data_IF_227663232147
#
_entry.id   IF_227663232147
#
_cell.length_a   1.000
_cell.length_b   1.000
_cell.length_c   1.000
_cell.angle_alpha   90.00
_cell.angle_beta   90.00
_cell.angle_gamma   90.00
#
_symmetry.space_group_name_H-M   'P 1'
#
loop_
_entity.id
_entity.type
_entity.pdbx_description
1 polymer ?
#
# COMPACT_ATOMS: atom_id res chain seq x y z
N UNK A 1 9.54 26.09 -13.31
CA UNK A 1 10.45 24.86 -14.12
C UNK A 1 9.44 23.66 -13.48
N UNK A 2 8.60 23.12 -14.35
CA UNK A 2 7.72 21.98 -13.89
C UNK A 2 9.06 21.03 -13.48
N UNK A 3 8.68 20.28 -12.50
CA UNK A 3 9.20 19.30 -11.50
C UNK A 3 9.31 18.18 -12.63
N UNK A 4 8.15 17.65 -13.52
CA UNK A 4 7.79 16.78 -14.16
C UNK A 4 8.34 16.83 -15.60
N UNK A 5 8.69 15.71 -16.07
CA UNK A 5 9.27 15.24 -17.76
C UNK A 5 8.06 15.36 -18.16
N UNK A 6 8.36 15.13 -19.40
CA UNK A 6 6.77 14.62 -20.43
C UNK A 6 6.49 13.00 -20.37
N UNK A 7 7.59 12.69 -20.38
CA UNK A 7 7.11 10.94 -19.81
C UNK A 7 6.58 10.83 -18.49
N UNK A 8 6.89 11.73 -17.44
CA UNK A 8 6.53 10.97 -16.16
C UNK A 8 4.84 11.81 -16.26
N UNK A 9 4.96 12.67 -17.00
CA UNK A 9 3.51 13.74 -16.48
C UNK A 9 2.16 12.82 -17.58
N UNK A 10 2.92 12.33 -19.30
CA UNK A 10 1.93 11.30 -19.80
C UNK A 10 1.04 9.82 -19.25
N UNK A 11 2.51 9.27 -18.29
CA UNK A 11 2.16 8.02 -17.16
C UNK A 11 1.24 8.71 -16.38
N UNK A 12 1.58 9.72 -15.86
CA UNK A 12 0.28 10.17 -14.78
C UNK A 12 -1.56 10.86 -15.73
N UNK A 13 -1.63 10.88 -16.98
CA UNK A 13 -2.91 11.30 -17.52
C UNK A 13 -3.78 10.44 -16.38
N UNK A 14 -4.39 9.43 -16.63
CA UNK A 14 -4.62 8.10 -16.23
C UNK A 14 -5.43 8.45 -14.11
N UNK A 15 -4.39 8.74 -13.82
CA UNK A 15 -4.55 9.62 -12.23
C UNK A 15 -4.82 10.69 -12.37
N UNK A 16 -5.15 11.36 -13.18
CA UNK A 16 -5.14 13.04 -12.97
C UNK A 16 -7.04 12.64 -13.89
N UNK A 17 -7.65 12.28 -14.34
CA UNK A 17 -8.85 11.24 -15.28
C UNK A 17 -9.26 10.64 -13.84
N UNK A 18 -8.99 9.72 -13.18
CA UNK A 18 -9.41 9.16 -12.19
C UNK A 18 -9.40 10.09 -10.88
N UNK A 19 -9.03 11.27 -10.60
CA UNK A 19 -8.64 12.07 -9.81
C UNK A 19 -7.99 11.60 -8.72
N UNK A 20 -7.15 10.87 -8.93
CA UNK A 20 -6.28 10.34 -7.80
C UNK A 20 -4.93 11.07 -7.58
N UNK A 21 -4.56 11.94 -8.45
CA UNK A 21 -3.44 13.03 -8.14
C UNK A 21 -3.51 13.56 -6.84
N UNK A 22 -2.32 13.77 -5.72
CA UNK A 22 -2.36 14.62 -4.61
C UNK A 22 -2.25 15.55 -5.15
N UNK A 23 -2.52 16.94 -3.91
CA UNK A 23 -2.60 18.25 -4.90
C UNK A 23 -1.15 19.12 -4.95
N UNK A 24 -0.46 18.44 -4.46
CA UNK A 24 1.08 18.80 -4.52
C UNK A 24 1.18 17.98 -6.21
N UNK A 25 0.82 17.02 -6.51
CA UNK A 25 1.34 16.52 -7.92
C UNK A 25 0.36 17.01 -8.95
N UNK A 26 -0.80 17.67 -8.45
CA UNK A 26 -1.89 18.00 -9.15
C UNK A 26 -1.31 19.71 -9.67
N UNK A 27 -0.12 19.92 -8.69
CA UNK A 27 0.23 21.80 -9.25
C UNK A 27 1.70 21.25 -10.31
N UNK A 28 1.81 20.29 -10.29
CA UNK A 28 3.59 19.84 -10.97
C UNK A 28 3.02 19.45 -12.21
N UNK A 29 1.77 18.87 -12.28
CA UNK A 29 1.32 18.57 -13.70
C UNK A 29 0.66 19.41 -14.51
N UNK A 30 0.02 20.51 -13.64
CA UNK A 30 -0.87 21.62 -14.45
C UNK A 30 0.34 22.46 -14.86
N UNK A 31 1.40 22.55 -13.75
CA UNK A 31 2.44 23.66 -14.46
C UNK A 31 3.13 22.96 -15.79
N UNK A 32 3.77 21.70 -15.67
CA UNK A 32 3.96 20.93 -16.92
C UNK A 32 3.20 21.30 -18.25
N UNK A 33 1.81 20.97 -17.98
CA UNK A 33 0.11 21.15 -19.05
C UNK A 33 0.63 22.41 -19.46
N UNK A 34 0.52 23.31 -18.68
CA UNK A 34 0.81 25.01 -19.23
C UNK A 34 1.77 25.10 -20.12
N UNK A 35 3.27 24.53 -20.14
CA UNK A 35 4.14 24.87 -20.81
C UNK A 35 4.30 23.83 -21.70
N UNK A 36 4.13 22.93 -21.73
CA UNK A 36 3.93 21.42 -22.58
C UNK A 36 2.48 21.62 -23.72
N UNK A 37 2.55 21.87 -25.20
CA UNK A 37 1.79 21.58 -25.95
C UNK A 37 1.57 20.04 -26.18
N UNK A 38 2.50 19.25 -26.31
CA UNK A 38 2.26 18.01 -26.94
C UNK A 38 1.70 17.07 -26.16
N UNK A 39 1.86 17.48 -24.27
CA UNK A 39 1.20 16.57 -23.90
C UNK A 39 -0.31 17.01 -23.59
N UNK A 40 -0.29 18.49 -23.81
CA UNK A 40 -1.92 18.47 -24.01
C UNK A 40 -2.78 18.20 -24.75
N UNK A 41 -2.42 17.91 -26.02
CA UNK A 41 -2.31 17.14 -26.91
C UNK A 41 -2.89 15.68 -26.60
N UNK A 42 -1.93 15.37 -26.04
CA UNK A 42 -1.90 13.75 -25.38
C UNK A 42 -3.42 13.70 -24.67
N UNK A 43 -3.55 14.67 -23.68
CA UNK A 43 -4.30 14.62 -22.38
C UNK A 43 -5.75 14.91 -23.41
N UNK A 44 -5.97 14.98 -24.35
CA UNK A 44 -6.78 15.86 -25.28
C UNK A 44 -7.99 14.35 -25.62
N UNK A 45 -6.48 13.53 -26.33
CA UNK A 45 -6.44 12.35 -26.95
C UNK A 45 -7.66 11.30 -25.94
N UNK A 46 -7.10 11.25 -24.74
CA UNK A 46 -8.06 10.87 -24.23
C UNK A 46 -9.06 10.99 -23.18
N UNK A 47 -9.44 12.39 -23.38
CA UNK A 47 -10.62 12.91 -22.63
C UNK A 47 -11.84 12.74 -24.13
N UNK A 48 -11.02 12.75 -25.07
CA UNK A 48 -12.01 12.24 -26.42
C UNK A 48 -12.30 10.74 -26.15
N UNK A 49 -11.51 9.92 -25.98
CA UNK A 49 -11.81 8.61 -25.66
C UNK A 49 -12.59 8.06 -24.88
N UNK A 50 -12.87 9.00 -23.75
CA UNK A 50 -13.81 9.10 -22.89
C UNK A 50 -15.36 9.70 -23.09
N UNK A 51 -15.22 10.53 -23.86
CA UNK A 51 -16.62 11.60 -24.19
C UNK A 51 -17.27 9.99 -25.85
N UNK A 52 -16.04 8.96 -26.67
CA UNK A 52 -17.32 8.79 -27.34
C UNK A 52 -17.46 7.31 -26.42
N UNK A 53 -17.09 7.23 -25.48
CA UNK A 53 -17.59 5.95 -24.48
C UNK A 53 -18.44 6.60 -23.72
N UNK A 54 -18.78 7.73 -23.37
CA UNK A 54 -20.14 8.28 -22.79
C UNK A 54 -21.04 8.26 -23.45
N UNK A 55 -20.96 8.86 -24.69
CA UNK A 55 -22.32 8.18 -25.67
C UNK A 55 -22.72 7.13 -26.05
N UNK A 56 -22.44 6.16 -24.75
CA UNK A 56 -22.87 4.98 -24.74
C UNK A 56 -23.96 5.17 -24.12
N UNK A 57 -25.78 5.06 -24.26
CA UNK A 57 -26.43 4.78 -23.82
C UNK A 57 -26.59 4.17 -22.57
N UNK A 58 -26.73 4.57 -21.15
CA UNK A 58 -26.42 4.24 -20.00
C UNK A 58 -27.55 3.05 -19.81
N UNK A 59 -26.89 1.57 -19.63
CA UNK A 59 -27.64 0.62 -19.56
C UNK A 59 -28.01 0.70 -17.95
N UNK A 60 -29.11 0.85 -17.75
CA UNK A 60 -30.20 0.45 -16.97
C UNK A 60 -29.70 -0.76 -16.15
N UNK A 61 -28.78 -0.66 -15.33
CA UNK A 61 -28.99 -2.59 -14.21
C UNK A 61 -30.37 -2.47 -14.12
N UNK A 62 -30.65 -3.90 -14.35
CA UNK A 62 -31.42 -5.06 -13.71
C UNK A 62 -31.47 -4.71 -12.59
N UNK A 63 -32.21 -4.72 -11.47
CA UNK A 63 -32.13 -4.71 -9.89
C UNK A 63 -31.07 -5.81 -9.57
N UNK A 64 -31.25 -6.80 -9.91
CA UNK A 64 -30.83 -8.24 -9.47
C UNK A 64 -29.49 -8.78 -10.06
N UNK A 65 -28.77 -7.77 -10.59
CA UNK A 65 -27.25 -8.04 -10.93
C UNK A 65 -26.53 -8.36 -9.42
N UNK A 66 -26.37 -8.23 -8.41
CA UNK A 66 -25.39 -8.75 -7.34
C UNK A 66 -25.80 -10.45 -7.00
N UNK A 67 -26.98 -10.44 -7.31
CA UNK A 67 -27.44 -11.99 -6.84
C UNK A 67 -27.13 -12.98 -7.93
N UNK A 68 -27.35 -12.46 -9.22
CA UNK A 68 -26.76 -12.95 -10.45
C UNK A 68 -25.22 -13.62 -10.29
N UNK A 69 -24.58 -12.23 -9.75
CA UNK A 69 -22.92 -12.46 -9.39
C UNK A 69 -22.99 -13.49 -8.47
N UNK A 70 -23.85 -13.38 -7.16
CA UNK A 70 -23.29 -14.15 -5.97
C UNK A 70 -23.07 -15.35 -6.29
N UNK A 71 -24.57 -15.85 -6.89
CA UNK A 71 -24.75 -17.02 -6.96
C UNK A 71 -23.78 -17.68 -8.29
N UNK A 72 -23.16 -17.29 -9.13
CA UNK A 72 -22.12 -17.44 -9.59
C UNK A 72 -20.42 -17.41 -8.98
N UNK A 73 -20.61 -16.99 -7.85
CA UNK A 73 -19.05 -17.31 -7.06
C UNK A 73 -18.96 -18.55 -6.15
N UNK A 74 -18.26 -19.20 -5.93
CA UNK A 74 -17.75 -20.12 -6.01
C UNK A 74 -17.63 -20.14 -4.44
N UNK A 75 -19.25 -20.82 -3.78
CA UNK A 75 -18.67 -20.64 -2.01
C UNK A 75 -17.48 -21.13 -1.60
N UNK A 76 -16.50 -20.49 -1.17
CA UNK A 76 -15.64 -20.88 -0.46
C UNK A 76 -15.75 -21.12 0.93
N UNK A 77 -16.44 -22.56 1.11
CA UNK A 77 -16.19 -23.07 2.64
C UNK A 77 -15.56 -22.13 3.44
N UNK A 78 -15.54 -21.36 4.19
CA UNK A 78 -14.77 -21.42 5.36
C UNK A 78 -14.39 -22.23 5.92
N UNK A 79 -13.06 -22.47 5.67
CA UNK A 79 -12.34 -23.95 6.35
C UNK A 79 -12.20 -23.40 7.75
N UNK A 80 -13.05 -23.87 8.72
CA UNK A 80 -13.00 -23.45 10.37
C UNK A 80 -11.33 -24.32 10.38
N UNK A 81 -10.73 -23.53 10.59
CA UNK A 81 -9.31 -23.55 11.00
C UNK A 81 -9.48 -23.59 12.66
N UNK A 82 -10.56 -23.76 13.41
CA UNK A 82 -10.90 -24.44 14.56
C UNK A 82 -10.89 -25.57 14.38
N UNK A 83 -9.01 -26.10 15.21
CA UNK A 83 -9.54 -27.55 15.87
C UNK A 83 -10.20 -27.93 16.60
N UNK A 84 -11.09 -29.09 16.25
CA UNK A 84 -12.45 -29.19 17.09
C UNK A 84 -11.57 -29.89 18.68
N UNK A 85 -11.23 -29.28 19.53
CA UNK A 85 -10.74 -29.70 20.64
C UNK A 85 -11.51 -30.06 21.41
N UNK A 86 -11.72 -31.57 21.36
CA UNK A 86 -12.67 -32.12 22.62
C UNK A 86 -12.09 -31.75 24.21
N UNK A 87 -12.82 -30.62 24.72
CA UNK A 87 -12.73 -30.06 25.88
C UNK A 87 -12.39 -31.29 27.25
N UNK A 88 -11.40 -31.39 27.83
CA UNK A 88 -11.04 -32.35 28.96
C UNK A 88 -11.67 -32.57 29.38
N UNK A 89 -12.51 -33.50 30.36
CA UNK A 89 -13.04 -33.43 31.50
C UNK A 89 -12.40 -32.77 32.38
N UNK A 90 -11.63 -32.15 32.82
CA UNK A 90 -11.29 -31.23 33.10
C UNK A 90 -11.29 -29.89 33.39
N UNK A 91 -11.47 -29.05 32.30
CA UNK A 91 -12.14 -27.95 32.07
C UNK A 91 -12.61 -26.97 33.11
N UNK A 92 -12.96 -27.62 34.04
CA UNK A 92 -13.47 -27.51 35.47
C UNK A 92 -12.29 -26.50 36.31
N UNK A 93 -11.34 -27.35 36.20
CA UNK A 93 -9.83 -26.74 37.25
C UNK A 93 -9.49 -25.51 36.74
N UNK A 94 -9.57 -25.05 35.76
CA UNK A 94 -8.75 -24.20 35.13
C UNK A 94 -8.87 -22.11 35.11
N UNK A 95 -10.03 -22.33 36.43
CA UNK A 95 -10.25 -20.56 36.52
C UNK A 95 -9.47 -20.20 37.99
N UNK A 96 -9.33 -21.22 39.02
CA UNK A 96 -8.56 -20.09 40.16
C UNK A 96 -6.92 -19.93 40.10
N UNK A 97 -6.09 -20.32 38.74
CA UNK A 97 -4.67 -20.15 38.84
C UNK A 97 -4.44 -18.92 38.07
N UNK A 98 -5.37 -18.13 37.22
CA UNK A 98 -4.92 -17.48 36.42
C UNK A 98 -4.91 -15.81 37.03
N UNK A 99 -6.24 -16.01 38.38
CA UNK A 99 -6.54 -14.58 39.08
C UNK A 99 -5.86 -14.70 40.53
N UNK A 100 -5.67 -15.62 40.79
CA UNK A 100 -3.90 -15.22 41.97
C UNK A 100 -2.48 -14.85 41.53
N UNK A 101 -2.32 -15.11 40.33
CA UNK A 101 -1.17 -14.30 39.59
C UNK A 101 -1.44 -12.81 39.31
N UNK A 102 -2.48 -12.47 38.88
CA UNK A 102 -2.60 -11.33 38.38
C UNK A 102 -2.61 -10.17 39.95
N UNK A 103 -4.02 -10.82 40.95
CA UNK A 103 -3.40 -10.17 42.18
C UNK A 103 -2.15 -10.31 43.27
N UNK A 104 -1.70 -10.70 43.00
CA UNK A 104 0.00 -10.58 43.61
C UNK A 104 1.12 -9.45 43.18
N UNK A 105 0.70 -9.94 41.23
CA UNK A 105 1.92 -8.79 40.25
C UNK A 105 0.85 -7.36 40.93
N UNK A 106 -0.17 -7.06 40.73
CA UNK A 106 -1.05 -5.98 40.89
C UNK A 106 -0.63 -4.93 42.41
N UNK A 107 -0.63 -5.70 43.20
CA UNK A 107 -0.21 -5.88 44.57
C UNK A 107 0.98 -5.44 45.22
N UNK A 108 1.97 -6.14 44.05
CA UNK A 108 3.46 -6.09 44.39
C UNK A 108 3.69 -4.08 43.71
N UNK A 109 3.23 -3.80 42.73
CA UNK A 109 3.08 -2.64 41.79
C UNK A 109 2.75 -1.49 42.48
N UNK A 110 1.48 -1.93 43.36
CA UNK A 110 1.16 -0.55 44.10
C UNK A 110 1.54 -0.53 45.52
N UNK A 111 2.03 -1.37 46.31
CA UNK A 111 3.01 -1.82 47.71
C UNK A 111 4.18 -1.25 47.39
N UNK A 112 5.26 -1.71 46.06
CA UNK A 112 6.23 -1.09 46.43
C UNK A 112 7.00 -0.43 45.22
N UNK A 113 5.90 -0.14 44.54
CA UNK A 113 6.32 1.05 43.58
C UNK A 113 7.86 1.26 42.82
N UNK A 114 7.84 1.56 41.28
CA UNK A 114 9.35 1.37 40.46
C UNK A 114 9.74 2.35 40.87
N UNK A 115 9.91 2.38 42.10
CA UNK A 115 10.44 3.60 43.24
C UNK A 115 12.37 3.76 43.37
N UNK A 116 12.94 2.97 41.79
CA UNK A 116 14.17 3.38 41.89
C UNK A 116 14.45 2.59 40.44
N UNK A 117 14.94 3.07 39.61
CA UNK A 117 15.71 2.94 38.01
C UNK A 117 16.74 3.62 38.69
N UNK A 118 17.56 2.93 38.39
CA UNK A 118 19.59 3.66 39.18
C UNK A 118 19.73 4.18 37.81
N UNK A 119 19.48 5.17 37.72
CA UNK A 119 20.24 5.87 36.62
C UNK A 119 21.37 5.66 36.39
N UNK A 120 21.92 4.82 34.59
CA UNK A 120 22.71 4.77 34.39
C UNK A 120 23.40 5.81 34.04
N UNK A 121 24.13 7.27 34.91
CA UNK A 121 24.98 8.16 34.07
C UNK A 121 26.11 7.15 33.06
N UNK A 122 26.11 6.86 31.77
CA UNK A 122 26.98 6.64 30.93
C UNK A 122 27.69 8.15 30.72
N UNK A 123 28.84 9.05 31.75
CA UNK A 123 29.66 9.43 30.99
C UNK A 123 29.91 9.00 29.84
N UNK A 124 29.50 9.19 28.70
CA UNK A 124 30.10 9.62 27.01
C UNK A 124 31.07 10.43 27.14
N UNK A 125 32.51 10.33 27.53
CA UNK A 125 33.36 11.27 27.15
C UNK A 125 33.17 11.11 25.30
N UNK A 126 32.84 12.59 25.32
CA UNK A 126 32.60 12.53 22.88
C UNK A 126 33.78 13.38 23.15
N UNK A 127 34.74 12.42 23.20
CA UNK A 127 36.13 13.29 22.38
C UNK A 127 35.78 13.81 21.12
N UNK A 128 36.00 14.82 20.65
CA UNK A 128 35.72 16.24 19.88
C UNK A 128 36.37 14.95 18.40
N UNK A 129 35.98 14.98 17.50
CA UNK A 129 36.53 13.95 16.50
C UNK A 129 35.48 14.24 15.08
N UNK A 130 35.77 15.93 15.06
CA UNK A 130 35.16 16.03 13.63
C UNK A 130 35.20 14.96 12.74
N UNK A 131 34.68 14.27 12.03
CA UNK A 131 34.49 13.88 10.35
C UNK A 131 33.08 14.06 9.87
N UNK A 132 33.39 14.20 8.53
CA UNK A 132 32.41 14.96 7.64
C UNK A 132 33.20 14.01 6.37
N UNK A 133 32.24 12.96 6.01
CA UNK A 133 32.27 12.25 4.98
C UNK A 133 32.10 10.52 5.40
N UNK A 134 30.49 10.58 4.74
CA UNK A 134 29.98 8.79 4.28
C UNK A 134 28.67 8.68 4.06
N UNK A 135 27.76 9.56 3.40
CA UNK A 135 26.66 8.73 2.80
C UNK A 135 26.72 8.13 1.43
N UNK A 136 27.34 7.18 2.01
CA UNK A 136 27.26 5.83 0.48
C UNK A 136 27.43 5.00 1.11
N UNK A 137 25.93 4.46 1.14
CA UNK A 137 25.44 2.70 1.19
C UNK A 137 24.19 2.81 1.62
N UNK A 138 22.96 1.79 0.69
CA UNK A 138 23.00 1.20 -0.68
C UNK A 138 22.22 0.37 -0.19
N UNK A 139 21.61 0.39 -1.87
CA UNK A 139 20.17 0.02 -2.49
C UNK A 139 20.79 -0.81 -3.77
N UNK A 140 21.24 -1.88 -3.44
CA UNK A 140 21.52 -2.96 -5.01
C UNK A 140 20.39 -3.42 -4.53
N UNK A 141 19.35 -3.94 -5.49
CA UNK A 141 18.76 -4.57 -6.22
C UNK A 141 18.71 -4.95 -7.60
N UNK A 142 19.04 -5.50 -8.10
CA UNK A 142 18.71 -6.53 -9.63
C UNK A 142 19.51 -5.59 -10.56
N UNK A 143 20.29 -5.96 -11.33
CA UNK A 143 20.67 -6.17 -12.75
C UNK A 143 20.28 -7.66 -12.89
N UNK A 144 19.32 -7.81 -13.64
CA UNK A 144 19.03 -9.38 -14.20
C UNK A 144 18.59 -8.87 -15.93
N UNK A 145 19.32 -9.39 -16.88
CA UNK A 145 19.82 -9.23 -17.89
C UNK A 145 18.84 -10.54 -18.59
N UNK A 146 18.43 -9.88 -19.86
CA UNK A 146 18.47 -10.84 -21.03
C UNK A 146 17.26 -12.38 -21.59
N UNK A 147 16.38 -11.74 -22.23
CA UNK A 147 16.31 -12.32 -23.30
C UNK A 147 15.18 -11.67 -24.21
N UNK A 148 15.68 -11.98 -25.49
CA UNK A 148 14.81 -10.56 -26.75
C UNK A 148 13.12 -11.47 -26.90
N UNK A 149 12.37 -10.46 -27.69
CA UNK A 149 11.55 -10.93 -28.19
C UNK A 149 11.31 -9.69 -29.32
N UNK A 150 12.30 -9.59 -30.22
CA UNK A 150 12.47 -9.03 -31.33
C UNK A 150 11.47 -9.86 -32.62
N UNK A 151 10.30 -10.25 -32.47
CA UNK A 151 9.60 -10.74 -33.51
C UNK A 151 8.05 -11.15 -33.54
N UNK A 152 7.28 -9.50 -33.48
CA UNK A 152 5.64 -9.87 -33.37
C UNK A 152 5.00 -8.92 -34.52
N UNK A 153 5.61 -8.50 -35.64
CA UNK A 153 4.93 -8.02 -36.50
C UNK A 153 5.60 -8.61 -37.78
N UNK A 154 4.24 -9.52 -38.16
CA UNK A 154 4.50 -10.36 -39.41
C UNK A 154 2.74 -10.40 -39.55
N UNK A 155 1.66 -9.39 -39.26
CA UNK A 155 0.15 -9.21 -40.12
C UNK A 155 0.46 -10.09 -41.17
N UNK A 156 -0.95 -10.67 -41.00
CA UNK A 156 -1.61 -11.17 -42.42
C UNK A 156 -1.96 -10.26 -43.19
N UNK A 157 -1.24 -10.60 -44.77
CA UNK A 157 -1.94 -9.78 -45.88
C UNK A 157 -1.18 -9.97 -46.63
N UNK A 158 -1.28 -11.03 -47.72
CA UNK A 158 -1.57 -11.66 -49.05
C UNK A 158 -2.04 -13.02 -48.94
#
# INVERSE_FOLDING_TARGET
MSRWNCEETVGRISDFLDSDLTAEELGSFNEHMDACPPCKAELSAYQKMGDLCRDFAPLTPTADIWSAIDSRLPRQKARTLWPKVKAPRFAWLGGGALAAGFAAAFAWFYLAGPGAAPNSSTNIAVEAGLNKGNFEQRHLYLTGGNSGSSEFYQLAGY
#
